data_IF_528352134407
#
_entry.id   IF_528352134407
#
_cell.length_a   1.000
_cell.length_b   1.000
_cell.length_c   1.000
_cell.angle_alpha   90.00
_cell.angle_beta   90.00
_cell.angle_gamma   90.00
#
_symmetry.space_group_name_H-M   'P 1'
#
loop_
_entity.id
_entity.type
_entity.pdbx_description
1 polymer ?
#
# COMPACT_ATOMS: atom_id res chain seq x y z
N UNK A 1 3.10 6.25 -10.23
CA UNK A 1 2.33 7.07 -10.34
C UNK A 1 1.13 6.49 -9.32
N UNK A 2 1.20 4.77 -9.30
CA UNK A 2 -0.17 3.87 -8.62
C UNK A 2 0.51 3.84 -7.18
N UNK A 3 1.66 3.49 -6.71
CA UNK A 3 2.10 3.76 -5.94
C UNK A 3 1.65 4.63 -4.63
N UNK A 4 1.81 5.99 -5.58
CA UNK A 4 1.74 6.87 -4.69
C UNK A 4 0.39 7.42 -4.38
N UNK A 5 -0.47 6.50 -4.80
CA UNK A 5 -2.00 6.70 -4.22
C UNK A 5 -2.25 5.59 -2.90
N UNK A 6 -1.36 4.83 -3.27
CA UNK A 6 -1.13 3.91 -1.77
C UNK A 6 -0.04 4.79 -0.45
N UNK A 7 0.53 5.59 -1.30
CA UNK A 7 0.99 6.52 0.09
C UNK A 7 0.25 7.42 0.34
N UNK A 8 -0.78 7.99 -0.17
CA UNK A 8 -1.82 8.85 -0.16
C UNK A 8 -2.57 8.40 1.31
N UNK A 9 -2.96 7.52 0.93
CA UNK A 9 -3.77 6.79 1.84
C UNK A 9 -2.87 6.06 3.21
N UNK A 10 -1.70 5.93 3.02
CA UNK A 10 -0.95 5.49 4.18
C UNK A 10 -0.40 7.00 5.32
N UNK A 11 -0.47 8.12 4.37
CA UNK A 11 -0.28 9.23 5.24
C UNK A 11 -1.72 9.67 5.81
N UNK A 12 -2.59 9.41 5.29
CA UNK A 12 -4.29 9.58 5.77
C UNK A 12 -4.25 8.73 7.05
N UNK A 13 -4.04 7.47 6.53
CA UNK A 13 -4.63 6.37 7.43
C UNK A 13 -3.66 7.07 9.04
N UNK A 14 -2.25 7.69 8.80
CA UNK A 14 -1.84 7.96 9.61
C UNK A 14 -1.61 9.24 10.31
N UNK A 15 -2.39 10.26 9.94
CA UNK A 15 -3.29 10.94 10.42
C UNK A 15 -4.22 10.26 11.48
N UNK A 16 -4.97 9.69 10.99
CA UNK A 16 -6.06 9.27 11.55
C UNK A 16 -5.24 8.55 12.66
N UNK A 17 -4.26 7.61 12.75
CA UNK A 17 -3.92 6.88 14.02
C UNK A 17 -3.38 8.13 15.04
N UNK A 18 -2.22 9.03 14.47
CA UNK A 18 -1.94 10.08 15.51
C UNK A 18 -3.46 10.86 15.83
N UNK A 19 -4.20 11.05 15.55
CA UNK A 19 -5.21 11.79 15.95
C UNK A 19 -6.14 11.15 16.62
N UNK A 20 -6.72 9.91 16.38
CA UNK A 20 -8.24 9.03 16.48
C UNK A 20 -7.74 8.05 17.48
N UNK A 21 -6.85 7.96 17.24
CA UNK A 21 -5.91 6.69 17.89
C UNK A 21 -5.00 6.54 18.77
N UNK A 22 -4.97 7.15 20.19
CA UNK A 22 -4.06 7.82 20.63
C UNK A 22 -4.03 6.46 21.89
N UNK A 23 -4.58 5.65 22.54
CA UNK A 23 -4.63 5.11 23.39
C UNK A 23 -4.14 3.57 23.25
N UNK A 24 -3.45 3.86 21.91
CA UNK A 24 -2.93 1.94 20.95
C UNK A 24 -1.43 1.77 21.78
N UNK A 25 -1.14 0.77 21.92
CA UNK A 25 0.33 0.27 22.78
C UNK A 25 1.03 0.07 21.22
N UNK A 26 2.35 1.01 21.44
CA UNK A 26 2.99 0.97 19.95
C UNK A 26 4.45 0.75 20.39
N UNK A 27 4.86 -0.25 19.78
CA UNK A 27 6.11 -0.80 19.96
C UNK A 27 7.55 -0.13 19.33
N UNK A 28 7.32 0.99 18.45
CA UNK A 28 8.21 2.36 17.82
C UNK A 28 7.16 3.28 17.95
N UNK A 29 7.70 4.37 18.35
CA UNK A 29 7.43 5.88 17.65
C UNK A 29 7.96 6.57 17.04
N UNK A 30 8.13 7.22 16.56
CA UNK A 30 8.64 8.31 15.51
C UNK A 30 8.91 9.61 17.03
N UNK A 31 10.23 9.69 16.57
CA UNK A 31 10.48 11.28 17.54
C UNK A 31 10.02 12.44 17.63
N UNK A 32 9.33 13.14 18.41
CA UNK A 32 9.00 14.86 18.47
C UNK A 32 7.93 14.56 18.86
N UNK A 33 7.80 13.65 19.40
CA UNK A 33 5.68 13.39 19.95
C UNK A 33 4.77 13.46 19.03
N UNK A 34 3.30 14.40 19.19
CA UNK A 34 2.57 14.53 18.18
C UNK A 34 3.03 15.19 17.10
N UNK A 35 3.64 16.61 17.33
CA UNK A 35 4.02 17.59 16.77
C UNK A 35 4.66 16.99 15.21
N UNK A 36 5.76 16.34 16.08
CA UNK A 36 6.99 15.72 15.42
C UNK A 36 6.48 14.67 14.04
N UNK A 37 5.67 13.85 14.78
CA UNK A 37 4.82 12.94 13.68
C UNK A 37 4.14 13.72 12.57
N UNK A 38 2.89 14.26 13.35
CA UNK A 38 2.28 15.38 12.20
C UNK A 38 3.40 16.39 11.10
N UNK A 39 4.29 16.57 11.41
CA UNK A 39 5.22 17.36 10.50
C UNK A 39 5.71 16.26 9.64
N UNK A 40 6.46 15.42 9.76
CA UNK A 40 7.18 14.24 9.24
C UNK A 40 6.15 13.55 8.26
N UNK A 41 4.85 13.12 8.69
CA UNK A 41 3.92 12.94 8.01
C UNK A 41 3.70 13.69 6.88
N UNK A 42 2.94 15.19 7.27
CA UNK A 42 2.50 15.92 6.45
C UNK A 42 3.77 16.48 5.14
N UNK A 43 4.88 16.51 5.64
CA UNK A 43 6.16 16.45 4.39
C UNK A 43 6.02 15.18 3.48
N UNK A 44 5.66 14.67 3.78
CA UNK A 44 5.81 13.18 3.00
C UNK A 44 4.72 12.91 1.92
N UNK A 45 3.69 13.36 2.98
CA UNK A 45 1.90 13.97 2.08
C UNK A 45 2.32 14.89 1.09
N UNK A 46 3.16 15.99 1.38
CA UNK A 46 2.82 17.26 0.55
C UNK A 46 3.54 16.45 -0.46
N UNK A 47 4.88 16.39 -0.45
CA UNK A 47 5.71 15.52 -1.61
C UNK A 47 5.38 14.45 -2.60
N UNK A 48 4.32 13.28 -1.48
CA UNK A 48 3.59 12.42 -2.71
C UNK A 48 2.23 12.83 -3.59
N UNK A 49 1.53 13.92 -2.99
CA UNK A 49 0.63 14.91 -3.75
C UNK A 49 1.27 15.91 -4.71
N UNK A 50 2.94 16.38 -4.64
CA UNK A 50 3.90 16.86 -5.75
C UNK A 50 4.26 16.14 -7.25
N UNK A 51 4.55 14.71 -6.32
CA UNK A 51 5.23 13.85 -7.27
C UNK A 51 4.31 13.23 -8.16
N UNK A 52 2.76 13.14 -7.69
CA UNK A 52 1.73 12.85 -8.40
C UNK A 52 1.27 13.81 -9.38
N UNK A 53 1.03 14.91 -9.42
CA UNK A 53 0.94 15.94 -10.04
C UNK A 53 2.63 15.92 -11.26
N UNK A 54 3.43 16.02 -10.93
CA UNK A 54 5.01 15.81 -11.96
C UNK A 54 4.36 14.75 -12.90
N UNK A 55 3.97 13.55 -12.29
CA UNK A 55 3.76 11.99 -12.93
C UNK A 55 3.42 12.61 -14.22
N UNK A 56 2.30 13.22 -14.24
CA UNK A 56 1.36 13.59 -15.09
C UNK A 56 1.64 14.72 -16.27
N UNK A 57 3.03 15.13 -16.04
CA UNK A 57 3.86 15.90 -16.91
C UNK A 57 4.45 15.03 -17.66
N UNK A 58 4.52 15.33 -19.54
CA UNK A 58 5.05 14.74 -20.27
C UNK A 58 6.44 15.07 -20.43
N UNK A 59 7.70 13.87 -20.78
CA UNK A 59 8.39 13.94 -20.75
C UNK A 59 9.20 15.08 -22.54
N UNK A 60 9.43 16.01 -21.94
CA UNK A 60 10.17 16.45 -23.41
C UNK A 60 10.72 15.93 -24.76
N UNK A 61 10.90 14.64 -24.74
CA UNK A 61 11.18 13.86 -25.60
C UNK A 61 10.06 13.39 -26.95
N UNK A 62 8.64 13.76 -26.40
CA UNK A 62 7.52 13.17 -26.99
C UNK A 62 7.54 14.53 -27.81
N UNK A 63 6.71 13.84 -29.01
CA UNK A 63 6.52 15.35 -29.95
C UNK A 63 5.51 16.16 -29.65
N UNK A 64 5.65 17.07 -29.83
CA UNK A 64 4.27 18.05 -29.40
C UNK A 64 2.69 17.49 -29.76
N UNK A 65 2.96 16.88 -31.44
CA UNK A 65 1.94 16.45 -31.42
C UNK A 65 1.21 15.31 -30.63
N UNK A 66 1.99 14.27 -29.80
CA UNK A 66 1.56 13.77 -29.62
C UNK A 66 1.36 13.59 -28.22
N UNK A 67 2.01 14.53 -27.10
CA UNK A 67 1.31 14.80 -26.22
C UNK A 67 0.17 14.83 -25.34
N UNK A 68 -0.77 15.09 -26.33
CA UNK A 68 -1.97 15.01 -25.80
C UNK A 68 -2.64 13.31 -25.65
N UNK A 69 -2.20 12.70 -26.70
CA UNK A 69 -2.51 11.04 -26.73
C UNK A 69 -1.49 10.54 -25.46
N UNK A 70 -0.69 10.98 -25.31
CA UNK A 70 0.17 10.34 -24.11
C UNK A 70 -0.51 10.40 -22.71
N UNK A 71 -0.91 11.71 -22.64
CA UNK A 71 -1.59 12.11 -21.34
C UNK A 71 -2.99 11.77 -20.92
N UNK A 72 -3.76 11.01 -22.14
CA UNK A 72 -5.17 10.85 -21.99
C UNK A 72 -5.16 9.07 -21.57
N UNK A 73 -4.49 8.48 -22.32
CA UNK A 73 -3.63 7.10 -22.07
C UNK A 73 -3.39 7.06 -20.92
N UNK A 74 -2.35 7.45 -20.13
CA UNK A 74 -2.00 8.17 -18.98
C UNK A 74 -2.82 8.17 -17.85
N UNK A 75 -3.54 9.17 -18.35
CA UNK A 75 -4.73 9.26 -17.07
C UNK A 75 -6.12 8.19 -16.93
N UNK A 76 -6.45 7.64 -17.87
CA UNK A 76 -7.37 6.61 -18.10
C UNK A 76 -6.60 5.23 -17.66
N UNK A 77 -5.38 5.19 -17.71
CA UNK A 77 -5.07 3.95 -16.82
C UNK A 77 -4.65 4.12 -15.77
N UNK A 78 -4.45 5.12 -15.49
CA UNK A 78 -4.38 5.14 -13.62
C UNK A 78 -5.57 5.50 -13.38
N UNK A 79 -6.68 6.30 -13.92
CA UNK A 79 -8.31 5.50 -13.11
C UNK A 79 -8.64 4.66 -13.21
N UNK A 80 -8.70 3.73 -14.09
CA UNK A 80 -8.94 2.46 -14.09
C UNK A 80 -8.06 1.82 -13.26
N UNK A 81 -7.17 1.81 -12.77
CA UNK A 81 -6.12 0.76 -12.33
C UNK A 81 -6.41 1.30 -10.78
N UNK A 82 -7.03 2.58 -10.33
CA UNK A 82 -6.86 2.92 -9.07
C UNK A 82 -8.62 2.63 -8.67
N UNK A 83 -9.50 2.33 -9.54
CA UNK A 83 -10.58 2.16 -9.48
C UNK A 83 -10.73 0.13 -9.41
N UNK A 84 -10.16 -0.29 -10.17
CA UNK A 84 -9.99 -1.66 -10.09
C UNK A 84 -10.38 -2.83 -8.90
N UNK A 85 -9.20 -1.95 -7.01
CA UNK A 85 -9.15 -2.75 -6.09
C UNK A 85 -10.54 -2.37 -5.45
N UNK A 86 -11.43 -1.26 -5.52
CA UNK A 86 -12.74 -1.03 -5.10
C UNK A 86 -13.98 -1.67 -5.86
N UNK A 87 -13.45 -1.97 -6.81
CA UNK A 87 -14.69 -2.82 -7.78
C UNK A 87 -14.65 -4.49 -7.36
N UNK A 88 -13.38 -4.36 -7.24
CA UNK A 88 -12.90 -6.24 -7.12
C UNK A 88 -13.76 -6.39 -5.77
N UNK A 89 -13.49 -5.41 -4.37
CA UNK A 89 -14.07 -5.48 -2.83
C UNK A 89 -15.41 -5.01 -3.29
N UNK A 90 -16.16 -4.32 -3.93
CA UNK A 90 -17.50 -5.03 -3.85
C UNK A 90 -18.11 -5.63 -4.68
N UNK A 91 -17.82 -6.24 -5.41
CA UNK A 91 -18.15 -7.96 -6.06
C UNK A 91 -17.81 -8.77 -5.27
N UNK A 92 -16.76 -9.09 -4.43
CA UNK A 92 -16.30 -10.08 -3.70
C UNK A 92 -17.80 -9.91 -2.32
N UNK A 93 -17.71 -11.42 -2.58
CA UNK A 93 -19.06 -11.63 -1.43
C UNK A 93 -18.62 -11.98 -0.14
N UNK A 94 -19.15 -11.03 1.16
CA UNK A 94 -19.01 -10.92 1.78
C UNK A 94 -19.28 -11.98 3.24
N UNK A 95 -20.04 -12.83 2.80
CA UNK A 95 -20.77 -13.82 3.43
C UNK A 95 -19.63 -15.18 3.85
N UNK A 96 -19.62 -15.30 4.70
CA UNK A 96 -18.65 -17.06 4.94
C UNK A 96 -17.45 -16.56 5.02
N UNK A 97 -16.10 -16.21 5.59
CA UNK A 97 -15.02 -17.04 5.79
C UNK A 97 -15.04 -17.63 7.33
N UNK A 98 -15.04 -18.83 7.16
CA UNK A 98 -14.86 -19.79 7.94
C UNK A 98 -12.87 -19.17 8.80
N UNK A 99 -13.21 -19.45 9.93
CA UNK A 99 -11.55 -19.06 10.78
C UNK A 99 -10.86 -18.93 10.15
N UNK A 100 -10.21 -17.90 9.22
CA UNK A 100 -8.71 -18.05 8.73
C UNK A 100 -7.78 -18.45 10.00
N UNK A 101 -6.91 -19.10 10.02
CA UNK A 101 -6.00 -19.69 10.75
C UNK A 101 -5.35 -18.69 10.85
N UNK A 102 -4.85 -18.22 11.74
CA UNK A 102 -3.82 -16.85 11.91
C UNK A 102 -2.29 -17.48 11.56
N UNK A 103 -1.87 -16.84 10.16
CA UNK A 103 -0.59 -17.38 9.44
C UNK A 103 0.86 -17.18 10.93
N UNK A 104 1.59 -18.37 11.26
CA UNK A 104 2.41 -17.84 12.00
C UNK A 104 3.51 -17.43 11.48
N UNK A 105 3.67 -15.74 11.70
CA UNK A 105 4.73 -14.70 11.52
C UNK A 105 6.08 -15.71 11.54
N UNK A 106 7.24 -15.15 11.08
CA UNK A 106 8.47 -15.78 10.85
C UNK A 106 9.42 -15.32 11.97
N UNK A 107 9.96 -15.99 13.01
CA UNK A 107 11.20 -15.28 13.68
C UNK A 107 11.95 -15.06 13.27
N UNK A 108 12.75 -13.61 13.66
CA UNK A 108 14.32 -13.42 12.50
C UNK A 108 15.39 -14.64 12.66
N UNK A 109 15.42 -15.29 13.39
CA UNK A 109 15.85 -16.34 13.41
C UNK A 109 15.93 -17.34 11.81
N UNK A 110 14.37 -17.52 11.65
CA UNK A 110 14.23 -18.52 10.68
C UNK A 110 14.07 -18.09 9.55
N UNK A 111 14.20 -16.40 9.23
CA UNK A 111 14.54 -15.69 7.87
C UNK A 111 15.76 -15.80 6.89
N UNK A 112 15.96 -16.16 5.89
CA UNK A 112 17.25 -16.74 5.44
C UNK A 112 17.74 -15.05 4.94
N UNK A 113 18.80 -15.00 5.17
CA UNK A 113 19.73 -13.24 4.99
C UNK A 113 19.51 -12.95 3.76
N UNK A 114 20.33 -14.19 3.04
CA UNK A 114 20.62 -14.28 1.12
C UNK A 114 19.44 -13.84 0.67
N UNK A 115 18.17 -13.76 0.92
CA UNK A 115 17.19 -13.32 0.74
C UNK A 115 16.66 -11.61 -0.09
N UNK A 116 16.45 -11.39 -0.56
CA UNK A 116 16.36 -9.59 -1.17
C UNK A 116 14.81 -9.30 -0.12
N UNK A 117 15.42 -8.23 0.92
CA UNK A 117 14.01 -8.08 1.78
C UNK A 117 12.34 -7.80 0.84
N UNK A 118 12.42 -7.59 -0.69
CA UNK A 118 11.12 -7.41 -0.82
C UNK A 118 10.50 -8.24 -1.04
N UNK A 119 10.94 -9.98 -1.19
CA UNK A 119 10.93 -10.94 -2.13
C UNK A 119 10.64 -11.72 -0.82
N UNK A 120 10.87 -11.39 0.57
CA UNK A 120 10.94 -12.23 1.68
C UNK A 120 9.51 -12.69 1.61
N UNK A 121 8.87 -14.15 2.38
CA UNK A 121 7.34 -14.17 2.85
C UNK A 121 7.90 -13.85 4.51
N UNK A 122 7.15 -13.64 5.17
CA UNK A 122 6.57 -12.67 6.70
C UNK A 122 5.62 -13.99 7.29
N UNK A 123 5.46 -15.04 6.48
CA UNK A 123 4.49 -15.80 7.41
C UNK A 123 4.64 -17.47 6.92
N UNK A 124 4.71 -18.58 7.84
CA UNK A 124 4.35 -19.70 7.61
C UNK A 124 3.05 -20.15 7.21
N UNK A 125 2.51 -20.57 6.23
CA UNK A 125 1.31 -20.94 5.26
C UNK A 125 1.49 -22.57 6.43
N UNK A 126 0.80 -22.62 7.37
CA UNK A 126 0.74 -24.50 7.72
C UNK A 126 -0.06 -25.12 7.07
N UNK A 127 0.01 -25.84 6.46
CA UNK A 127 -0.84 -26.66 5.41
C UNK A 127 -1.31 -28.05 6.59
N UNK A 128 -2.94 -27.75 6.92
CA UNK A 128 -3.57 -28.75 7.76
C UNK A 128 -4.05 -29.85 6.75
N UNK A 129 -4.14 -30.65 7.20
CA UNK A 129 -4.53 -31.91 6.14
C UNK A 129 -5.98 -32.05 6.04
N UNK A 130 -7.04 -31.21 6.74
CA UNK A 130 -7.93 -31.10 6.65
C UNK A 130 -8.69 -30.45 5.82
N UNK A 131 -7.69 -29.87 4.83
CA UNK A 131 -7.85 -28.86 3.53
C UNK A 131 -7.04 -29.29 2.91
N UNK A 132 -6.63 -30.47 2.68
CA UNK A 132 -6.09 -31.16 1.52
C UNK A 132 -7.27 -32.35 0.61
N UNK A 133 -7.42 -31.50 -0.73
CA UNK A 133 -8.12 -32.28 -1.12
C UNK A 133 -7.77 -33.64 -1.40
N UNK A 134 -8.15 -34.46 -0.68
CA UNK A 134 -8.27 -36.15 -1.16
C UNK A 134 -8.38 -36.58 -2.26
N UNK A 135 -7.48 -36.77 -3.15
CA UNK A 135 -7.49 -37.64 -4.30
C UNK A 135 -8.42 -39.68 -3.97
#
# INVERSE_FOLDING_TARGET
MIYLVVYLLFFIGYFVLIYKKQNLKRPYNVPGKRVGKTIIAGIGFLLSIFALFISFVPPASIAKNETHTYQMILLISFVVTAILPFIVYELHNKRGHDTIEEPRHFKARDVNPAIYPAARGEHHIIKKEEHILKH
#
